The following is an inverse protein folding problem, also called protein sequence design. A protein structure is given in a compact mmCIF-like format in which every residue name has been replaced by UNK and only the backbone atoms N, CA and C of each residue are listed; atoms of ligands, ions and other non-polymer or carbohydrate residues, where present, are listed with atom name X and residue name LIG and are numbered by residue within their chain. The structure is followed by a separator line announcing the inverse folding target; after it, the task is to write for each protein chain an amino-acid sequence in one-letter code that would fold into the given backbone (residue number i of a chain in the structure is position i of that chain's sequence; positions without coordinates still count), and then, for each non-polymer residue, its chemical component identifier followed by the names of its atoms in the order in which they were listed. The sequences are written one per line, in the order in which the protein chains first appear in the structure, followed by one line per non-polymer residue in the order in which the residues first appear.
data_IF_084091027285
#
_entry.id   IF_084091027285
#
_cell.length_a   1.000
_cell.length_b   1.000
_cell.length_c   1.000
_cell.angle_alpha   90.00
_cell.angle_beta   90.00
_cell.angle_gamma   90.00
#
_symmetry.space_group_name_H-M   'P 1'
#
loop_
_entity.id
_entity.type
_entity.pdbx_description
1 polymer ?
#
# COMPACT_ATOMS: atom_id res chain seq x y z
N UNK A 1 -15.19 -15.15 20.80
CA UNK A 1 -13.30 -15.12 20.20
C UNK A 1 -13.46 -14.13 19.71
N UNK A 2 -12.51 -13.39 20.15
CA UNK A 2 -11.91 -12.12 19.85
C UNK A 2 -11.29 -13.01 18.62
N UNK A 3 -11.71 -12.65 17.19
CA UNK A 3 -10.92 -12.56 16.00
C UNK A 3 -9.64 -11.87 16.26
N UNK A 4 -8.39 -12.55 16.31
CA UNK A 4 -7.33 -12.09 15.92
C UNK A 4 -7.35 -11.05 14.22
N UNK A 5 -7.01 -10.04 14.68
CA UNK A 5 -7.21 -9.17 13.71
C UNK A 5 -6.16 -9.33 12.75
N UNK A 6 -6.00 -9.49 11.73
CA UNK A 6 -4.69 -9.62 10.73
C UNK A 6 -3.12 -8.47 10.64
N UNK A 7 -2.09 -8.32 11.00
CA UNK A 7 -1.07 -7.66 10.89
C UNK A 7 -1.35 -7.15 9.57
N UNK A 8 -0.55 -5.74 9.64
CA UNK A 8 -0.22 -4.67 8.56
C UNK A 8 1.34 -5.06 8.37
N UNK A 9 1.98 -5.56 7.36
CA UNK A 9 3.55 -5.54 7.01
C UNK A 9 3.80 -4.28 6.30
N UNK A 10 4.78 -3.60 6.85
CA UNK A 10 5.20 -2.41 5.87
C UNK A 10 6.52 -2.88 4.83
N UNK A 11 6.76 -2.76 3.76
CA UNK A 11 8.14 -2.75 2.85
C UNK A 11 8.31 -1.06 2.51
N UNK A 12 9.10 -0.95 3.34
CA UNK A 12 9.51 0.29 2.95
C UNK A 12 11.38 0.56 2.21
N UNK A 13 11.54 1.29 1.62
CA UNK A 13 12.61 2.16 1.20
C UNK A 13 12.63 3.32 -0.24
N UNK A 14 13.86 3.61 -0.25
CA UNK A 14 13.97 4.39 -1.43
C UNK A 14 13.34 4.15 -2.64
N UNK A 15 12.78 5.06 -3.66
CA UNK A 15 12.75 4.62 -5.22
C UNK A 15 13.75 4.17 -5.59
N UNK A 16 13.74 3.00 -6.52
CA UNK A 16 15.00 2.10 -7.43
C UNK A 16 15.47 1.46 -6.55
N UNK A 17 15.38 0.74 -5.11
CA UNK A 17 16.03 0.19 -4.34
C UNK A 17 15.60 -1.55 -5.01
N UNK A 18 14.90 -1.93 -5.09
CA UNK A 18 14.41 -3.10 -5.96
C UNK A 18 12.66 -3.81 -4.63
N UNK A 19 12.08 -2.50 -4.14
CA UNK A 19 10.94 -3.31 -3.32
C UNK A 19 10.13 -4.01 -4.06
N UNK A 20 9.76 -3.69 -5.70
CA UNK A 20 9.11 -4.57 -6.48
C UNK A 20 9.05 -5.88 -6.71
N UNK A 21 10.63 -5.88 -6.77
CA UNK A 21 11.25 -7.26 -7.11
C UNK A 21 11.45 -8.40 -5.36
N UNK A 22 11.30 -7.76 -4.36
CA UNK A 22 11.41 -8.30 -3.39
C UNK A 22 9.60 -8.83 -2.90
N UNK A 23 8.57 -7.70 -3.29
CA UNK A 23 7.17 -8.12 -3.36
C UNK A 23 7.14 -9.30 -4.17
N UNK A 24 7.55 -9.35 -5.94
CA UNK A 24 7.34 -9.58 -6.57
C UNK A 24 7.56 -11.46 -5.95
N UNK A 25 8.41 -11.63 -5.33
CA UNK A 25 9.22 -12.72 -4.87
C UNK A 25 8.88 -13.13 -3.88
N UNK A 26 8.21 -12.47 -2.73
CA UNK A 26 7.40 -12.60 -1.66
C UNK A 26 6.22 -13.28 -2.52
N UNK A 27 5.43 -12.36 -2.79
CA UNK A 27 4.36 -13.51 -3.52
C UNK A 27 4.24 -14.59 -4.82
N UNK A 28 5.20 -14.83 -4.98
CA UNK A 28 5.67 -15.52 -5.96
C UNK A 28 5.60 -17.43 -5.28
N UNK A 29 5.86 -17.17 -3.51
CA UNK A 29 6.16 -18.53 -2.84
C UNK A 29 4.47 -18.74 -2.47
N UNK A 30 4.30 -19.68 -2.58
CA UNK A 30 2.98 -20.34 -2.36
C UNK A 30 2.33 -20.75 -1.13
N UNK A 31 3.78 -20.50 -0.04
CA UNK A 31 3.05 -20.18 1.32
C UNK A 31 2.28 -19.35 2.49
N UNK A 32 2.93 -18.21 1.20
CA UNK A 32 2.79 -16.42 1.45
C UNK A 32 1.16 -16.94 1.70
N UNK A 33 0.65 -15.87 2.66
CA UNK A 33 -0.87 -16.14 2.87
C UNK A 33 -1.16 -14.25 2.89
N UNK A 34 -0.18 -13.93 2.84
CA UNK A 34 -0.35 -12.32 2.86
C UNK A 34 -1.43 -11.41 1.83
N UNK A 35 -2.25 -10.52 1.83
CA UNK A 35 -3.05 -10.27 0.79
C UNK A 35 -2.22 -8.75 0.70
N UNK A 36 -1.97 -8.49 -0.71
CA UNK A 36 -1.35 -7.03 -1.75
C UNK A 36 -2.50 -6.10 -1.45
N UNK A 37 -2.01 -5.27 -0.46
CA UNK A 37 -2.99 -3.73 -0.70
C UNK A 37 -1.97 -2.96 -2.06
N UNK A 38 -2.86 -2.70 -3.20
CA UNK A 38 -2.54 -1.78 -4.39
C UNK A 38 -2.75 -0.48 -3.52
N UNK A 39 -1.56 0.20 -3.89
CA UNK A 39 -1.66 1.65 -3.53
C UNK A 39 -2.52 2.01 -5.19
N UNK A 40 -2.81 3.67 -4.67
CA UNK A 40 -3.34 4.34 -5.65
C UNK A 40 -1.90 5.67 -6.24
N UNK A 41 -2.22 5.75 -7.18
CA UNK A 41 -1.29 7.07 -7.63
C UNK A 41 -1.77 7.93 -9.22
N UNK A 42 -1.33 9.10 -8.92
CA UNK A 42 -1.49 9.81 -10.03
C UNK A 42 -0.57 9.79 -10.95
N UNK A 43 0.18 9.34 -10.55
CA UNK A 43 1.68 9.43 -11.95
C UNK A 43 0.92 8.43 -12.71
N UNK A 44 1.32 8.91 -14.08
CA UNK A 44 1.54 8.37 -15.39
C UNK A 44 1.78 7.04 -15.21
N UNK A 45 1.14 5.57 -16.07
CA UNK A 45 1.35 4.21 -15.87
C UNK A 45 2.57 4.46 -16.72
N UNK A 46 3.65 3.44 -16.34
CA UNK A 46 4.22 3.31 -17.20
C UNK A 46 4.50 1.74 -18.56
N UNK A 47 5.27 2.01 -19.20
CA UNK A 47 5.29 0.95 -19.91
C UNK A 47 5.61 -0.73 -19.25
N UNK A 48 4.65 -1.49 -19.35
CA UNK A 48 4.63 -2.38 -18.89
C UNK A 48 3.86 -2.98 -17.57
N UNK A 49 3.77 -1.48 -16.88
CA UNK A 49 2.44 -1.71 -15.68
C UNK A 49 0.93 -1.81 -15.64
N UNK A 50 0.17 -2.55 -14.83
CA UNK A 50 -1.07 -2.98 -15.06
C UNK A 50 -1.78 -1.83 -14.52
N UNK A 51 -3.12 -1.35 -14.67
CA UNK A 51 -3.58 -0.84 -13.51
C UNK A 51 -4.65 -1.86 -12.63
N UNK A 52 -4.46 -2.04 -11.20
CA UNK A 52 -5.29 -2.56 -10.16
C UNK A 52 -4.49 -4.01 -10.00
N UNK A 53 -2.81 -3.88 -11.14
CA UNK A 53 -1.90 -4.81 -10.13
C UNK A 53 -0.78 -4.46 -9.72
N UNK A 54 -0.44 -3.08 -10.13
CA UNK A 54 0.76 -2.27 -9.93
C UNK A 54 0.33 -1.30 -8.85
N UNK A 55 -0.32 -0.32 -9.67
CA UNK A 55 -1.38 0.72 -8.81
C UNK A 55 -2.42 0.86 -9.38
N UNK A 56 -3.25 1.81 -8.84
CA UNK A 56 -4.61 1.88 -9.06
C UNK A 56 -4.73 3.67 -9.49
N UNK A 57 -4.32 3.67 -11.11
CA UNK A 57 -3.78 4.90 -11.78
C UNK A 57 -5.23 6.26 -12.11
N UNK A 58 -4.93 7.10 -11.04
CA UNK A 58 -6.49 8.01 -11.13
C UNK A 58 -5.90 9.40 -11.37
N UNK A 59 -6.71 10.58 -12.12
CA UNK A 59 -6.67 11.53 -12.19
C UNK A 59 -6.30 12.24 -11.04
N UNK A 60 -5.36 13.39 -10.90
CA UNK A 60 -5.30 14.27 -9.76
C UNK A 60 -6.63 14.93 -9.13
N UNK A 61 -7.20 15.17 -9.74
CA UNK A 61 -8.67 15.47 -9.49
C UNK A 61 -9.55 14.46 -8.69
N UNK A 62 -9.46 13.09 -9.00
CA UNK A 62 -10.24 11.86 -8.32
C UNK A 62 -9.26 11.36 -7.02
N UNK A 63 -8.14 11.94 -7.41
CA UNK A 63 -7.47 11.79 -5.63
C UNK A 63 -7.74 12.21 -4.47
N UNK A 64 -7.97 13.93 -4.84
CA UNK A 64 -7.97 15.05 -4.02
C UNK A 64 -9.17 14.70 -3.74
N UNK A 65 -10.23 14.10 -4.48
CA UNK A 65 -11.55 14.16 -3.87
C UNK A 65 -11.51 12.98 -2.90
N UNK A 66 -11.08 11.80 -3.16
CA UNK A 66 -10.41 10.57 -2.23
C UNK A 66 -10.05 11.22 -0.84
N UNK A 67 -9.19 12.13 -1.12
CA UNK A 67 -8.62 12.81 0.23
C UNK A 67 -9.65 13.42 1.43
N UNK A 68 -10.44 14.16 0.36
CA UNK A 68 -11.27 14.63 1.41
C UNK A 68 -12.47 13.85 1.75
N UNK A 69 -12.49 12.66 1.37
CA UNK A 69 -13.36 11.76 1.85
C UNK A 69 -12.78 10.77 3.17
N UNK A 70 -11.60 11.08 3.57
CA UNK A 70 -10.99 10.39 3.95
C UNK A 70 -10.59 8.90 3.92
N UNK A 71 -10.22 8.84 2.65
CA UNK A 71 -10.35 7.33 1.82
C UNK A 71 -9.25 6.44 1.99
N UNK A 72 -7.71 7.61 2.65
CA UNK A 72 -6.58 6.90 2.89
C UNK A 72 -6.10 6.95 4.24
N UNK A 73 -4.96 5.80 4.26
CA UNK A 73 -4.48 5.69 5.41
C UNK A 73 -3.24 7.00 5.65
N UNK A 74 -2.66 6.67 4.70
CA UNK A 74 -1.76 7.84 4.35
C UNK A 74 -1.51 7.61 2.80
N UNK A 75 -0.72 9.57 2.44
CA UNK A 75 -0.85 9.64 1.19
C UNK A 75 0.58 10.51 1.59
N UNK A 76 0.94 10.75 -0.14
CA UNK A 76 2.13 11.55 -0.03
C UNK A 76 2.35 12.30 -1.63
N UNK A 77 3.27 13.36 -1.48
CA UNK A 77 3.16 13.72 -3.57
C UNK A 77 5.12 13.69 -2.98
N UNK A 78 4.77 13.14 -4.09
CA UNK A 78 6.38 12.72 -4.32
C UNK A 78 6.36 13.15 -6.01
N UNK A 79 7.74 14.41 -6.26
CA UNK A 79 7.84 14.46 -7.83
C UNK A 79 6.30 15.20 -8.79
N UNK A 80 5.59 15.76 -7.85
CA UNK A 80 4.47 16.00 -8.96
C UNK A 80 2.98 15.24 -8.59
N UNK A 81 3.43 13.86 -8.27
CA UNK A 81 2.52 12.79 -8.18
C UNK A 81 2.41 12.07 -6.82
N UNK A 82 0.65 12.47 -6.67
CA UNK A 82 0.11 11.43 -5.28
C UNK A 82 0.40 9.89 -5.52
N UNK A 83 0.36 9.76 -4.25
CA UNK A 83 0.92 8.15 -3.53
C UNK A 83 -0.23 7.67 -2.41
N UNK A 84 -0.88 7.14 -2.12
CA UNK A 84 -1.45 6.58 -1.24
C UNK A 84 -2.40 5.04 -0.99
N UNK A 85 -2.38 4.79 0.44
CA UNK A 85 -3.09 3.51 0.46
C UNK A 85 -4.35 3.31 0.73
N UNK A 86 -5.27 3.07 0.26
CA UNK A 86 -6.88 3.20 0.42
C UNK A 86 -7.06 2.50 1.40
N UNK A 87 -7.49 2.92 2.59
CA UNK A 87 -8.13 2.19 3.88
C UNK A 87 -9.17 1.55 4.21
N UNK A 88 -10.30 1.33 3.05
CA UNK A 88 -11.54 0.12 3.30
C UNK A 88 -10.62 -1.07 2.73
N UNK A 89 -9.57 -0.94 2.55
CA UNK A 89 -8.81 -2.39 1.48
C UNK A 89 -8.30 -3.00 2.74
N UNK A 90 -7.53 -1.99 3.66
CA UNK A 90 -6.65 -2.63 4.45
C UNK A 90 -7.32 -2.96 5.41
N UNK A 91 -8.42 -2.04 6.19
CA UNK A 91 -9.40 -2.34 7.16
C UNK A 91 -10.09 -3.44 6.96
N UNK A 92 -10.77 -3.76 6.05
CA UNK A 92 -11.60 -5.05 5.87
C UNK A 92 -11.20 -6.27 5.73
N UNK A 93 -9.74 -6.37 4.98
CA UNK A 93 -8.93 -7.44 4.84
C UNK A 93 -8.37 -8.03 6.36
N UNK A 94 -8.11 -6.98 7.05
CA UNK A 94 -7.38 -7.44 8.61
C UNK A 94 -8.58 -7.17 9.45
N UNK A 95 -9.81 -6.88 9.29
CA UNK A 95 -10.97 -7.10 10.23
C UNK A 95 -11.60 -9.04 10.05
N UNK A 96 -10.89 -9.55 8.78
CA UNK A 96 -11.30 -10.66 7.90
C UNK A 96 -10.24 -11.40 8.51
N UNK A 97 -9.12 -10.95 9.44
CA UNK A 97 -8.22 -12.02 10.11
C UNK A 97 -6.90 -12.27 9.12
N UNK A 98 -6.84 -11.64 8.20
CA UNK A 98 -5.75 -11.61 6.96
C UNK A 98 -4.55 -10.51 7.24
N UNK A 99 -3.77 -10.66 6.79
CA UNK A 99 -2.11 -10.07 6.88
C UNK A 99 -2.10 -9.45 5.98
N UNK A 100 -2.21 -7.86 5.54
CA UNK A 100 -2.01 -6.98 5.00
C UNK A 100 -0.30 -6.82 4.20
N UNK A 101 -0.16 -6.76 3.18
CA UNK A 101 1.26 -6.25 2.58
C UNK A 101 0.97 -4.72 2.30
N UNK A 102 2.06 -4.05 2.29
CA UNK A 102 1.98 -2.50 2.13
C UNK A 102 3.83 -2.19 1.31
N UNK A 103 3.63 -2.09 -0.08
CA UNK A 103 4.74 -1.36 -0.19
C UNK A 103 4.59 0.06 -0.47
N UNK A 104 5.65 1.01 0.27
CA UNK A 104 5.42 2.12 0.52
C UNK A 104 6.41 2.99 0.86
N UNK A 105 6.65 4.25 0.09
CA UNK A 105 7.84 5.14 0.10
C UNK A 105 8.40 5.53 1.87
N UNK A 106 9.91 5.93 2.22
CA UNK A 106 9.96 6.09 3.68
C UNK A 106 9.38 7.51 4.31
N UNK A 107 8.98 8.05 3.03
CA UNK A 107 8.17 9.31 3.38
C UNK A 107 6.69 9.03 3.97
N UNK A 108 5.91 8.12 3.20
CA UNK A 108 4.31 7.59 3.47
C UNK A 108 4.40 6.43 4.81
N UNK A 109 5.70 5.85 4.84
CA UNK A 109 5.73 5.23 5.79
C UNK A 109 5.59 5.92 7.42
N UNK A 110 6.24 6.89 6.96
CA UNK A 110 6.53 7.80 8.49
C UNK A 110 5.06 8.64 8.73
N UNK A 111 4.13 8.31 7.91
CA UNK A 111 2.66 8.94 7.78
C UNK A 111 1.83 7.71 8.17
N UNK A 112 1.67 6.71 8.48
CA UNK A 112 0.79 5.83 8.74
C UNK A 112 0.49 5.59 10.18
N UNK A 113 -0.77 6.06 10.63
CA UNK A 113 -1.12 6.41 11.46
C UNK A 113 -1.20 4.88 12.76
N UNK A 114 -0.82 5.21 14.13
CA UNK A 114 -0.71 4.24 15.19
C UNK A 114 -1.66 3.25 15.65
N UNK A 115 -2.76 3.27 14.61
CA UNK A 115 -3.81 2.61 15.05
C UNK A 115 -3.76 1.21 14.35
N UNK A 116 -2.65 0.83 13.90
CA UNK A 116 -3.05 -0.88 13.43
C UNK A 116 -1.61 -0.88 13.63
N UNK A 117 -1.81 -2.42 14.65
CA UNK A 117 -0.51 -3.48 14.67
C UNK A 117 0.40 -3.49 13.50
N UNK A 118 1.11 -2.63 13.75
CA UNK A 118 2.48 -3.26 12.52
C UNK A 118 3.51 -4.11 12.60
N UNK A 119 3.91 -4.59 11.71
CA UNK A 119 5.32 -4.73 11.49
C UNK A 119 6.42 -3.98 10.20
N UNK A 120 7.38 -3.92 10.62
CA UNK A 120 8.19 -2.81 9.41
C UNK A 120 9.20 -3.85 9.04
N UNK A 121 9.32 -3.98 7.39
CA UNK A 121 10.66 -4.41 6.87
C UNK A 121 11.44 -3.38 6.40
N UNK A 122 12.88 -3.50 6.39
CA UNK A 122 13.69 -2.15 5.87
C UNK A 122 14.38 -2.67 4.79
N UNK A 123 14.42 -2.43 3.45
CA UNK A 123 15.23 -3.09 2.39
C UNK A 123 15.88 -1.74 1.67
#
# INVERSE_FOLDING_TARGET
MDNEKGLLIVLSGPSGVGKGTVRKRIFEDPSTSYKYSISMTTRQMREGEVDGVDYFFKTRDAFEALIKDDQFIEYAEYVGNYYGTPVQYVKDTMDEGHDVFLEIEVEGASKLERNFQMRYLFS
#
